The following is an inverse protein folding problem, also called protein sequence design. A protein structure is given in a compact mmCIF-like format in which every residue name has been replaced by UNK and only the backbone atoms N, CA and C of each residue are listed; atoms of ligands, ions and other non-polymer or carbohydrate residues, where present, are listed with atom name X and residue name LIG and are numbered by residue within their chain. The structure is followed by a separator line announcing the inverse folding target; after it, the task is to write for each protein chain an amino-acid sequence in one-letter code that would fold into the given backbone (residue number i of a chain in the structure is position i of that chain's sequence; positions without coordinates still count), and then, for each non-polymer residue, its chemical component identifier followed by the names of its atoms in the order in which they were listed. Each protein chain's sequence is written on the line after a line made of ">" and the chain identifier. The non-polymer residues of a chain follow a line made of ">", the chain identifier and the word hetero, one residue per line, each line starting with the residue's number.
data_IF_792726858267
#
_entry.id   IF_792726858267
#
_cell.length_a   1.000
_cell.length_b   1.000
_cell.length_c   1.000
_cell.angle_alpha   90.00
_cell.angle_beta   90.00
_cell.angle_gamma   90.00
#
_symmetry.space_group_name_H-M   'P 1'
#
loop_
_entity.id
_entity.type
_entity.pdbx_description
1 polymer ?
#
# COMPACT_ATOMS: atom_id res chain seq x y z
N UNK A 1 1.41 25.70 -7.79
CA UNK A 1 1.07 24.74 -6.72
C UNK A 1 0.43 25.12 -5.45
N UNK A 2 0.84 26.73 -4.99
CA UNK A 2 0.53 27.13 -3.93
C UNK A 2 -1.04 28.04 -4.36
N UNK A 3 -1.24 28.11 -5.75
CA UNK A 3 -2.69 28.31 -6.14
C UNK A 3 -3.69 27.37 -5.99
N UNK A 4 -3.17 26.16 -6.50
CA UNK A 4 -4.09 25.26 -6.38
C UNK A 4 -4.58 25.22 -4.70
N UNK A 5 -3.78 25.51 -3.57
CA UNK A 5 -3.80 25.04 -2.15
C UNK A 5 -5.18 25.86 -2.16
N UNK A 6 -5.19 27.09 -2.48
CA UNK A 6 -5.95 28.24 -2.22
C UNK A 6 -7.18 27.67 -2.63
N UNK A 7 -6.95 27.81 -4.19
CA UNK A 7 -8.47 27.00 -4.57
C UNK A 7 -9.35 25.56 -3.79
N UNK A 8 -8.18 25.29 -2.89
CA UNK A 8 -9.03 24.40 -2.20
C UNK A 8 -10.10 24.57 -0.98
N UNK A 9 -9.27 25.25 -0.37
CA UNK A 9 -10.38 26.15 0.41
C UNK A 9 -11.66 26.93 -0.04
N UNK A 10 -11.33 27.22 -1.22
CA UNK A 10 -12.90 28.15 -2.18
C UNK A 10 -13.37 27.53 -2.46
N UNK A 11 -13.61 25.90 -2.65
CA UNK A 11 -14.33 25.22 -3.02
C UNK A 11 -15.41 24.01 -2.05
N UNK A 12 -16.38 24.76 -1.88
CA UNK A 12 -16.73 24.05 -1.03
C UNK A 12 -17.33 22.94 -0.45
N UNK A 13 -17.47 21.88 -1.40
CA UNK A 13 -17.49 20.54 -1.60
C UNK A 13 -16.40 19.98 -1.56
N UNK A 14 -14.95 20.53 -1.88
CA UNK A 14 -13.67 19.78 -1.58
C UNK A 14 -13.81 20.16 -0.43
N UNK A 15 -13.77 21.55 0.26
CA UNK A 15 -13.54 21.82 1.77
C UNK A 15 -14.36 20.41 3.00
N UNK A 16 -15.76 20.18 2.25
CA UNK A 16 -16.61 19.09 3.07
C UNK A 16 -15.59 17.78 2.93
N UNK A 17 -15.22 17.87 2.41
CA UNK A 17 -14.88 15.96 1.42
C UNK A 17 -13.88 16.06 2.64
N UNK A 18 -12.59 17.08 2.95
CA UNK A 18 -11.47 17.27 3.05
C UNK A 18 -11.25 17.30 5.25
N UNK A 19 -12.40 18.11 5.28
CA UNK A 19 -12.99 18.22 6.51
C UNK A 19 -13.45 16.88 6.99
N UNK A 20 -14.37 16.15 6.12
CA UNK A 20 -15.05 14.84 7.04
C UNK A 20 -13.58 13.36 6.83
N UNK A 21 -12.58 13.68 5.61
CA UNK A 21 -11.57 13.21 5.77
C UNK A 21 -10.65 13.05 6.83
N UNK A 22 -10.60 14.55 7.93
CA UNK A 22 -9.59 14.72 8.97
C UNK A 22 -10.34 14.32 10.27
N UNK A 23 -11.72 14.60 10.03
CA UNK A 23 -12.75 13.68 11.34
C UNK A 23 -12.43 12.57 11.66
N UNK A 24 -12.67 12.06 10.40
CA UNK A 24 -12.17 9.76 10.04
C UNK A 24 -11.02 10.27 10.58
N UNK A 25 -10.02 10.34 10.44
CA UNK A 25 -8.13 10.33 11.12
C UNK A 25 -8.50 10.82 12.03
N UNK A 26 -9.26 11.46 13.07
CA UNK A 26 -9.26 12.12 13.91
C UNK A 26 -9.65 10.73 15.16
N UNK A 27 -11.30 10.53 14.72
CA UNK A 27 -11.86 8.78 14.99
C UNK A 27 -10.71 7.47 14.80
N UNK A 28 -9.90 7.49 13.66
CA UNK A 28 -9.01 6.49 13.73
C UNK A 28 -7.85 6.48 15.00
N UNK A 29 -7.44 8.05 15.04
CA UNK A 29 -6.07 8.06 16.45
C UNK A 29 -6.95 7.78 17.39
N UNK A 30 -8.26 8.45 17.84
CA UNK A 30 -8.95 8.10 19.05
C UNK A 30 -9.06 6.51 19.27
N UNK A 31 -9.40 5.92 18.42
CA UNK A 31 -9.27 4.33 18.54
C UNK A 31 -7.99 3.55 18.70
N UNK A 32 -7.26 4.36 18.64
CA UNK A 32 -5.59 4.06 18.65
C UNK A 32 -5.09 3.96 20.02
N UNK A 33 -5.60 4.66 20.75
CA UNK A 33 -5.88 5.10 22.25
C UNK A 33 -6.51 4.31 23.31
N UNK A 34 -7.50 3.09 22.94
CA UNK A 34 -8.33 2.43 23.67
C UNK A 34 -7.78 1.25 23.52
N UNK A 35 -7.44 0.66 24.76
CA UNK A 35 -6.58 -0.97 24.67
C UNK A 35 -7.77 -1.80 24.79
N UNK A 36 -7.15 -3.39 24.02
CA UNK A 36 -8.10 -4.37 24.16
C UNK A 36 -8.27 -4.48 25.79
N UNK A 37 -9.42 -5.00 26.26
CA UNK A 37 -9.66 -5.48 27.46
C UNK A 37 -9.18 -6.64 27.63
N UNK A 38 -8.29 -6.89 28.52
CA UNK A 38 -7.93 -8.46 29.41
C UNK A 38 -5.91 -8.53 28.89
N UNK A 39 -5.53 -7.26 28.67
CA UNK A 39 -4.69 -7.29 28.04
C UNK A 39 -3.69 -6.39 28.65
N UNK A 40 -2.30 -6.70 29.06
CA UNK A 40 -1.58 -5.84 30.07
C UNK A 40 -0.76 -4.93 28.74
N UNK A 41 -0.95 -3.83 28.65
CA UNK A 41 0.08 -3.02 27.45
C UNK A 41 1.76 -3.12 27.65
N UNK A 42 1.91 -3.15 28.86
CA UNK A 42 3.32 -2.63 29.52
C UNK A 42 3.89 -3.67 29.55
N UNK A 43 3.67 -5.22 29.09
CA UNK A 43 4.19 -6.14 28.88
C UNK A 43 4.46 -6.85 27.41
N UNK A 44 3.20 -6.09 26.34
CA UNK A 44 3.92 -5.88 25.13
C UNK A 44 4.81 -4.78 24.73
N UNK A 45 4.94 -3.83 24.87
CA UNK A 45 5.63 -2.76 25.43
C UNK A 45 6.95 -3.41 25.30
N UNK A 46 7.50 -3.80 26.34
CA UNK A 46 8.74 -4.86 26.63
C UNK A 46 9.02 -5.95 25.17
N UNK A 47 8.07 -6.82 24.98
CA UNK A 47 8.37 -7.57 23.90
C UNK A 47 8.41 -6.96 22.50
N UNK A 48 7.72 -5.79 22.53
CA UNK A 48 8.06 -5.03 21.23
C UNK A 48 9.55 -4.20 21.09
N UNK A 49 10.64 -4.32 22.46
CA UNK A 49 11.66 -3.60 22.36
C UNK A 49 12.99 -4.93 22.29
N UNK A 50 12.39 -5.96 21.88
CA UNK A 50 12.93 -6.97 21.76
C UNK A 50 12.87 -7.85 20.47
N UNK A 51 11.92 -7.45 19.47
CA UNK A 51 11.39 -8.07 18.41
C UNK A 51 11.37 -7.57 17.01
N UNK A 52 12.59 -7.23 16.12
CA UNK A 52 12.50 -6.78 14.87
C UNK A 52 11.33 -6.70 14.06
N UNK A 53 10.82 -7.64 13.88
CA UNK A 53 9.82 -8.32 12.95
C UNK A 53 8.10 -7.03 13.41
N UNK A 54 8.54 -7.52 14.70
CA UNK A 54 7.02 -6.30 15.41
C UNK A 54 7.22 -5.07 14.45
N UNK A 55 7.96 -4.70 14.88
CA UNK A 55 8.02 -3.15 14.54
C UNK A 55 7.86 -2.89 13.17
N UNK A 56 7.65 -3.65 12.17
CA UNK A 56 7.09 -3.37 10.64
C UNK A 56 5.55 -3.01 11.04
N UNK A 57 5.37 -3.86 11.55
CA UNK A 57 3.49 -4.58 11.68
C UNK A 57 2.96 -3.11 12.51
N UNK A 58 3.89 -2.63 13.52
CA UNK A 58 3.55 -1.62 14.34
C UNK A 58 3.29 -0.05 13.20
N UNK A 59 4.62 -0.26 12.53
CA UNK A 59 4.16 1.11 11.42
C UNK A 59 3.27 1.05 10.59
N UNK A 60 2.60 -0.11 9.93
CA UNK A 60 1.28 -0.19 9.68
C UNK A 60 0.06 0.34 10.07
N UNK A 61 -0.14 0.09 11.47
CA UNK A 61 -0.95 0.06 12.77
C UNK A 61 -0.83 1.44 13.20
N UNK A 62 0.26 2.29 12.90
CA UNK A 62 0.09 4.03 13.55
C UNK A 62 0.74 3.66 15.03
N UNK A 63 1.23 2.84 15.63
CA UNK A 63 1.54 2.94 17.18
C UNK A 63 0.26 1.79 17.70
N UNK A 64 -0.55 1.48 17.13
CA UNK A 64 -1.70 0.72 17.60
C UNK A 64 -1.29 -1.02 18.31
N UNK A 65 -0.75 -1.73 17.47
CA UNK A 65 -0.01 -2.79 18.12
C UNK A 65 1.13 -2.77 19.43
N UNK A 66 1.97 -1.85 19.32
CA UNK A 66 2.67 -2.01 20.49
C UNK A 66 1.64 -1.21 21.98
N UNK A 67 0.73 -0.19 21.56
CA UNK A 67 -0.48 -0.10 22.99
C UNK A 67 -0.85 -1.20 22.78
N UNK A 68 -1.28 -2.14 21.84
CA UNK A 68 -1.75 -3.49 22.22
C UNK A 68 -3.67 -2.84 21.76
N UNK A 69 -4.29 -1.81 20.67
CA UNK A 69 -5.34 -1.01 20.97
C UNK A 69 -6.31 -1.99 20.01
N UNK A 70 -7.91 -1.02 20.04
CA UNK A 70 -8.65 -1.72 19.01
C UNK A 70 -8.32 -1.69 17.99
N UNK A 71 -7.49 -1.02 17.40
CA UNK A 71 -6.38 -1.47 15.69
C UNK A 71 -5.67 -1.76 16.01
N UNK A 72 -4.87 -2.80 16.48
CA UNK A 72 -3.93 -3.36 16.66
C UNK A 72 -3.28 -4.05 15.47
N UNK A 73 -4.66 -4.81 14.97
CA UNK A 73 -4.68 -5.98 13.78
C UNK A 73 -4.43 -4.95 12.32
N UNK A 74 -4.71 -3.42 12.41
CA UNK A 74 -5.05 -2.31 11.50
C UNK A 74 -6.02 -3.03 10.28
N UNK A 75 -5.71 -2.58 9.27
CA UNK A 75 -6.19 -2.81 7.89
C UNK A 75 -5.86 -4.03 7.77
N UNK A 76 -5.12 -4.46 8.29
CA UNK A 76 -4.26 -5.33 7.59
C UNK A 76 -4.42 -6.61 7.04
N UNK A 77 -5.82 -7.43 7.39
CA UNK A 77 -7.10 -8.22 7.10
C UNK A 77 -7.42 -8.31 6.20
N UNK A 78 -7.97 -6.83 6.01
CA UNK A 78 -8.83 -6.56 4.49
C UNK A 78 -7.69 -6.49 3.58
N UNK A 79 -6.64 -6.03 3.54
CA UNK A 79 -5.38 -6.16 2.49
C UNK A 79 -5.56 -6.97 2.27
N UNK A 80 -5.13 -8.42 2.82
CA UNK A 80 -5.00 -9.51 2.78
C UNK A 80 -5.79 -10.58 1.91
N UNK A 81 -7.32 -9.97 2.50
CA UNK A 81 -8.80 -10.49 1.55
C UNK A 81 -8.68 -10.22 0.43
N UNK A 82 -8.15 -8.65 0.36
CA UNK A 82 -8.83 -7.44 -0.93
C UNK A 82 -7.91 -9.04 -2.48
N UNK A 83 -6.37 -9.19 -1.79
CA UNK A 83 -4.77 -9.68 -2.04
C UNK A 83 -5.57 -11.23 -2.35
N UNK A 84 -6.16 -11.62 -1.75
CA UNK A 84 -6.87 -13.34 -1.74
C UNK A 84 -7.82 -13.07 -3.05
N UNK A 85 -8.81 -12.27 -2.86
CA UNK A 85 -9.85 -12.48 -3.91
C UNK A 85 -9.32 -11.87 -5.35
N UNK A 86 -8.04 -10.98 -5.41
CA UNK A 86 -7.17 -10.46 -6.60
C UNK A 86 -6.97 -11.60 -7.48
N UNK A 87 -6.21 -12.71 -6.51
CA UNK A 87 -5.83 -13.56 -7.41
C UNK A 87 -6.79 -14.38 -7.79
N UNK A 88 -7.25 -14.96 -6.55
CA UNK A 88 -8.54 -16.08 -7.06
C UNK A 88 -9.21 -15.54 -8.50
N UNK A 89 -9.54 -13.79 -8.46
CA UNK A 89 -10.25 -13.25 -9.77
C UNK A 89 -9.35 -14.19 -10.98
N UNK A 90 -8.01 -14.60 -11.03
CA UNK A 90 -7.41 -15.18 -12.18
C UNK A 90 -7.55 -16.42 -12.45
N UNK A 91 -7.70 -17.55 -11.17
CA UNK A 91 -8.07 -18.22 -10.68
C UNK A 91 -8.99 -19.18 -11.26
N UNK A 92 -10.57 -18.46 -10.90
CA UNK A 92 -11.70 -18.66 -10.68
C UNK A 92 -12.31 -18.03 -11.85
N UNK A 93 -13.39 -18.59 -12.43
CA UNK A 93 -13.52 -18.20 -13.85
C UNK A 93 -15.17 -17.05 -13.72
N UNK A 94 -15.73 -17.11 -12.48
CA UNK A 94 -16.29 -16.82 -11.75
C UNK A 94 -15.97 -15.23 -11.21
N UNK A 95 -15.48 -15.02 -10.61
CA UNK A 95 -14.64 -13.51 -10.08
C UNK A 95 -13.89 -13.61 -11.40
N UNK A 96 -13.19 -13.75 -12.21
CA UNK A 96 -12.84 -12.52 -13.53
C UNK A 96 -14.62 -12.36 -14.54
N UNK A 97 -15.38 -13.41 -14.33
CA UNK A 97 -17.10 -12.87 -14.97
C UNK A 97 -17.60 -11.88 -14.31
N UNK A 98 -17.27 -11.78 -13.03
CA UNK A 98 -17.68 -10.56 -12.27
C UNK A 98 -16.99 -9.43 -12.51
N UNK A 99 -15.45 -9.61 -12.85
CA UNK A 99 -14.70 -8.33 -12.86
C UNK A 99 -15.09 -7.57 -14.33
N UNK A 100 -15.45 -8.11 -15.29
CA UNK A 100 -15.95 -8.02 -16.47
C UNK A 100 -17.79 -7.26 -16.43
N UNK A 101 -18.27 -7.70 -15.83
CA UNK A 101 -19.88 -7.29 -15.20
C UNK A 101 -19.70 -5.75 -14.89
N UNK A 102 -18.48 -5.13 -14.83
CA UNK A 102 -18.44 -3.45 -14.68
C UNK A 102 -19.12 -3.34 -12.93
N UNK A 103 -19.56 -2.45 -13.23
CA UNK A 103 -20.45 -1.49 -11.60
C UNK A 103 -20.58 -2.61 -10.74
N UNK A 104 -21.76 -3.60 -11.27
CA UNK A 104 -21.97 -4.80 -10.10
C UNK A 104 -21.50 -5.61 -9.45
N UNK A 105 -20.73 -6.29 -10.68
CA UNK A 105 -19.66 -7.18 -10.62
C UNK A 105 -18.84 -6.72 -9.53
N UNK A 106 -17.68 -5.48 -9.34
CA UNK A 106 -17.41 -4.83 -8.63
C UNK A 106 -17.82 -4.63 -7.07
N UNK A 107 -19.39 -4.24 -7.05
CA UNK A 107 -20.20 -4.95 -5.53
C UNK A 107 -19.83 -6.20 -5.16
N UNK A 108 -20.39 -6.98 -6.29
CA UNK A 108 -19.95 -8.47 -5.97
C UNK A 108 -18.47 -9.05 -4.64
N UNK A 109 -17.81 -8.37 -5.72
CA UNK A 109 -16.29 -8.61 -5.43
C UNK A 109 -15.97 -7.98 -4.14
N UNK A 110 -16.36 -6.78 -4.35
CA UNK A 110 -15.83 -5.79 -2.60
C UNK A 110 -16.97 -6.61 -1.91
N UNK A 111 -18.37 -7.21 -1.67
CA UNK A 111 -19.05 -7.77 -0.87
C UNK A 111 -18.33 -9.10 -0.33
N UNK A 112 -17.54 -9.96 -1.20
CA UNK A 112 -16.78 -10.98 -0.91
C UNK A 112 -15.61 -10.85 0.23
N UNK A 113 -14.92 -9.60 -0.65
CA UNK A 113 -13.55 -9.34 -0.02
C UNK A 113 -14.19 -8.95 1.74
N UNK A 114 -15.51 -8.27 1.74
CA UNK A 114 -15.42 -7.98 3.13
C UNK A 114 -15.83 -9.32 3.80
N UNK A 115 -16.36 -10.09 3.48
CA UNK A 115 -16.71 -11.44 3.97
C UNK A 115 -15.65 -11.72 4.88
N UNK A 116 -15.01 -12.17 3.98
CA UNK A 116 -13.61 -12.92 3.95
C UNK A 116 -12.55 -12.06 4.82
N UNK A 117 -12.44 -11.04 5.53
CA UNK A 117 -12.23 -9.83 5.59
C UNK A 117 -12.42 -10.20 7.30
N UNK A 118 -13.85 -10.50 7.87
CA UNK A 118 -14.62 -10.82 8.81
C UNK A 118 -13.71 -12.03 9.42
N UNK A 119 -13.49 -13.35 8.70
CA UNK A 119 -12.92 -14.20 8.68
C UNK A 119 -11.77 -14.19 8.76
N UNK A 120 -10.98 -13.85 8.30
CA UNK A 120 -9.43 -13.35 8.32
C UNK A 120 -8.77 -12.87 9.67
N UNK A 121 -9.78 -11.34 9.85
CA UNK A 121 -9.77 -10.88 10.63
C UNK A 121 -9.92 -11.80 12.41
N UNK A 122 -10.83 -12.58 12.39
CA UNK A 122 -11.28 -12.95 13.28
C UNK A 122 -10.39 -14.83 13.59
N UNK A 123 -9.80 -15.10 12.50
CA UNK A 123 -8.72 -16.30 12.66
C UNK A 123 -7.36 -15.58 12.74
N UNK A 124 -7.00 -14.70 12.75
CA UNK A 124 -5.68 -14.18 13.05
C UNK A 124 -5.65 -13.36 14.17
N UNK A 125 -6.73 -12.52 15.00
CA UNK A 125 -7.22 -12.21 16.06
C UNK A 125 -7.29 -13.47 17.49
N UNK A 126 -7.25 -14.73 17.01
CA UNK A 126 -7.37 -15.57 17.92
C UNK A 126 -5.82 -16.36 17.72
N UNK A 127 -5.47 -16.33 16.76
CA UNK A 127 -3.65 -16.57 16.57
C UNK A 127 -2.66 -15.57 16.98
N UNK A 128 -3.01 -14.16 17.05
CA UNK A 128 -2.82 -13.27 17.73
C UNK A 128 -3.04 -13.19 18.91
N UNK A 129 -4.12 -13.69 19.94
CA UNK A 129 -4.01 -13.65 21.18
C UNK A 129 -3.32 -15.04 21.79
N UNK A 130 -3.45 -15.90 21.03
CA UNK A 130 -2.84 -17.59 21.55
C UNK A 130 -1.26 -17.01 22.03
N UNK A 131 -0.16 -16.49 20.76
CA UNK A 131 0.80 -15.64 20.50
C UNK A 131 1.35 -14.96 21.90
N UNK A 132 0.23 -14.37 21.93
CA UNK A 132 0.66 -12.85 22.80
C UNK A 132 -0.10 -13.75 24.33
N UNK A 133 -0.59 -15.05 24.47
CA UNK A 133 -1.00 -15.20 25.81
C UNK A 133 -0.22 -14.75 27.20
N UNK A 134 1.36 -14.77 26.96
CA UNK A 134 2.03 -14.16 28.00
C UNK A 134 1.66 -12.57 28.64
N UNK A 135 0.72 -11.81 27.39
CA UNK A 135 -0.04 -10.22 28.08
C UNK A 135 -0.73 -10.36 28.41
N UNK A 136 -1.79 -11.60 28.81
CA UNK A 136 -3.10 -11.55 28.68
C UNK A 136 -2.99 -11.97 30.48
N UNK A 137 -3.93 -10.83 31.03
CA UNK A 137 -4.18 -10.96 32.61
C UNK A 137 -4.48 -11.87 33.19
N UNK A 138 -5.72 -12.82 32.50
CA UNK A 138 -6.07 -14.20 32.81
C UNK A 138 -6.05 -15.00 31.47
N UNK A 139 -5.30 -15.66 31.25
CA UNK A 139 -5.80 -16.59 29.76
C UNK A 139 -6.24 -17.66 29.96
N UNK A 140 -7.65 -17.24 29.72
CA UNK A 140 -9.01 -18.05 29.45
C UNK A 140 -9.30 -18.00 27.94
N UNK A 141 -9.77 -19.40 27.72
CA UNK A 141 -10.64 -19.16 26.13
C UNK A 141 -11.72 -17.95 26.15
N UNK A 142 -12.28 -18.03 27.20
CA UNK A 142 -13.18 -16.80 27.06
C UNK A 142 -12.33 -15.20 26.97
N UNK A 143 -11.35 -15.08 27.66
CA UNK A 143 -10.91 -14.15 27.33
C UNK A 143 -9.69 -13.87 25.97
N UNK A 144 -9.56 -15.20 25.45
CA UNK A 144 -8.56 -15.02 24.38
C UNK A 144 -10.19 -14.88 22.92
N UNK A 145 -11.68 -15.76 22.98
CA UNK A 145 -12.71 -14.94 22.56
C UNK A 145 -13.05 -13.46 22.39
N UNK A 146 -13.51 -12.65 23.70
CA UNK A 146 -13.36 -11.33 24.19
C UNK A 146 -12.47 -10.81 23.43
N UNK A 147 -10.74 -10.75 22.91
CA UNK A 147 -9.74 -10.28 22.34
C UNK A 147 -10.34 -10.28 20.84
N UNK A 148 -10.67 -11.84 20.85
CA UNK A 148 -10.63 -11.89 19.33
C UNK A 148 -11.77 -11.12 18.50
N UNK A 149 -12.71 -11.17 19.43
CA UNK A 149 -13.97 -10.56 18.67
C UNK A 149 -13.64 -8.37 18.61
N UNK A 150 -13.06 -7.87 19.84
CA UNK A 150 -12.59 -6.84 20.02
C UNK A 150 -11.48 -6.24 18.84
N UNK A 151 -10.74 -7.48 18.71
CA UNK A 151 -9.74 -6.91 17.41
C UNK A 151 -10.56 -7.20 16.23
N UNK A 152 -11.57 -7.87 16.07
CA UNK A 152 -12.41 -8.12 14.56
C UNK A 152 -13.07 -7.13 14.51
N UNK A 153 -14.02 -6.39 15.29
CA UNK A 153 -14.72 -5.62 15.07
C UNK A 153 -13.81 -4.58 15.26
N UNK A 154 -12.57 -4.27 15.86
CA UNK A 154 -11.70 -2.90 15.25
C UNK A 154 -11.17 -2.62 13.58
N UNK A 155 -11.18 -4.10 13.39
CA UNK A 155 -10.35 -3.56 12.11
C UNK A 155 -11.61 -3.68 11.03
N UNK A 156 -13.21 -4.19 11.18
CA UNK A 156 -13.94 -4.26 10.56
C UNK A 156 -14.69 -2.41 10.82
N UNK A 157 -14.69 -2.21 12.03
CA UNK A 157 -14.91 -0.28 11.82
C UNK A 157 -13.69 0.06 11.37
N UNK A 158 -12.29 -0.19 10.94
CA UNK A 158 -11.76 0.67 10.57
C UNK A 158 -12.07 0.22 8.63
N UNK A 159 -12.82 -0.62 8.57
CA UNK A 159 -12.90 -1.05 7.00
C UNK A 159 -14.16 0.09 6.69
N UNK A 160 -14.97 0.01 7.37
CA UNK A 160 -15.75 0.81 7.19
C UNK A 160 -15.73 2.20 7.17
N UNK A 161 -14.25 3.00 7.98
CA UNK A 161 -14.24 3.98 7.93
C UNK A 161 -13.17 4.31 6.36
N UNK A 162 -12.79 3.67 6.25
CA UNK A 162 -11.99 3.77 4.52
C UNK A 162 -13.02 3.34 3.93
N UNK A 163 -13.97 2.68 4.01
CA UNK A 163 -15.20 2.99 2.82
C UNK A 163 -15.89 4.49 2.58
N UNK A 164 -16.10 5.01 3.99
CA UNK A 164 -16.88 6.02 4.59
C UNK A 164 -16.14 7.30 3.68
N UNK A 165 -14.53 7.20 3.97
CA UNK A 165 -13.51 8.35 3.40
C UNK A 165 -13.23 8.19 2.08
N UNK A 166 -13.66 6.72 1.70
CA UNK A 166 -13.79 6.76 -0.35
C UNK A 166 -14.78 7.23 -1.06
N UNK A 167 -16.49 7.20 -0.29
CA UNK A 167 -18.06 7.35 -0.52
C UNK A 167 -18.02 9.16 -0.24
N UNK A 168 -17.36 9.70 0.71
CA UNK A 168 -17.93 11.06 1.19
C UNK A 168 -16.51 11.83 1.19
N UNK A 169 -15.43 11.50 1.04
CA UNK A 169 -14.33 12.05 1.53
C UNK A 169 -13.43 12.38 0.11
N UNK A 170 -11.54 12.56 0.20
CA UNK A 170 -11.16 12.46 -1.05
C UNK A 170 -10.63 11.51 -1.06
N UNK A 171 -10.11 10.48 -2.26
CA UNK A 171 -8.75 9.76 -2.25
C UNK A 171 -9.56 8.36 -1.69
N UNK A 172 -8.37 7.22 -2.10
CA UNK A 172 -8.79 5.86 -1.27
C UNK A 172 -9.02 5.91 0.14
N UNK A 173 -9.64 6.03 1.03
CA UNK A 173 -9.84 5.34 2.46
C UNK A 173 -8.95 4.38 3.27
N UNK A 174 -9.14 3.59 2.48
CA UNK A 174 -8.44 2.38 3.25
C UNK A 174 -6.57 3.45 2.87
N UNK A 175 -6.30 3.68 1.44
CA UNK A 175 -5.36 3.98 1.75
C UNK A 175 -4.28 4.94 2.63
N UNK A 176 -5.74 6.02 3.02
CA UNK A 176 -5.43 7.15 3.35
C UNK A 176 -5.23 6.70 4.71
N UNK A 177 -5.98 5.60 5.22
CA UNK A 177 -6.00 4.90 6.73
C UNK A 177 -4.29 4.44 7.14
N UNK A 178 -3.58 4.31 6.15
CA UNK A 178 -2.23 3.67 5.92
C UNK A 178 -1.28 4.66 5.93
N UNK A 179 -1.72 5.53 5.10
CA UNK A 179 -0.86 7.12 5.17
C UNK A 179 -0.95 7.22 6.60
N UNK A 180 -2.46 8.01 7.27
CA UNK A 180 -2.47 8.52 9.04
C UNK A 180 -1.58 7.29 9.58
N UNK A 181 -2.04 6.04 9.74
CA UNK A 181 -0.73 5.35 10.48
C UNK A 181 0.38 5.64 10.57
N UNK A 182 1.56 5.51 9.42
CA UNK A 182 2.51 5.73 8.59
C UNK A 182 3.12 7.63 9.22
N UNK A 183 2.05 7.96 8.85
CA UNK A 183 2.75 9.57 9.13
C UNK A 183 2.59 9.83 10.73
N UNK A 184 1.29 9.39 11.55
CA UNK A 184 1.54 9.15 12.88
C UNK A 184 2.45 8.95 13.60
N UNK A 185 3.62 8.09 13.13
CA UNK A 185 4.68 7.69 13.81
C UNK A 185 5.87 8.71 13.50
N UNK A 186 5.63 9.41 12.62
CA UNK A 186 6.99 10.37 12.33
C UNK A 186 7.17 11.23 13.80
N UNK A 187 6.82 11.97 14.03
CA UNK A 187 6.69 12.66 15.77
C UNK A 187 7.41 11.79 16.42
N UNK A 188 6.97 10.90 16.99
CA UNK A 188 7.59 9.73 17.55
C UNK A 188 8.90 9.27 17.50
N UNK A 189 9.11 8.99 16.11
CA UNK A 189 10.48 8.71 15.62
C UNK A 189 11.56 10.20 15.64
N UNK A 190 10.78 11.23 15.24
CA UNK A 190 11.73 12.07 15.84
C UNK A 190 11.93 13.08 17.09
N UNK A 191 11.50 12.27 17.83
CA UNK A 191 11.70 12.37 19.47
C UNK A 191 12.51 11.58 19.62
N UNK A 192 12.78 10.40 19.62
CA UNK A 192 13.49 9.17 19.26
C UNK A 192 15.17 9.31 19.30
N UNK A 193 15.15 10.31 18.07
CA UNK A 193 16.11 10.37 17.33
C UNK A 193 17.00 11.75 18.03
N UNK A 194 15.94 12.81 18.84
CA UNK A 194 16.38 13.81 19.74
C UNK A 194 16.68 13.03 20.63
N UNK A 195 16.22 12.10 21.78
CA UNK A 195 16.95 11.42 22.75
C UNK A 195 18.21 11.12 22.20
N UNK A 196 18.48 10.50 21.73
CA UNK A 196 19.52 9.92 21.10
C UNK A 196 20.45 10.74 20.80
N UNK A 197 19.93 12.00 20.69
CA UNK A 197 21.22 12.75 20.15
C UNK A 197 21.50 13.68 21.91
N UNK A 198 20.81 13.79 22.45
CA UNK A 198 20.78 14.00 23.93
C UNK A 198 21.61 13.01 24.63
N UNK A 199 21.61 11.89 24.94
CA UNK A 199 22.03 10.75 25.02
C UNK A 199 23.81 10.25 24.54
N UNK A 200 23.95 11.42 23.62
CA UNK A 200 25.30 11.11 22.66
C UNK A 200 25.98 9.66 21.65
N UNK A 201 24.57 8.91 21.81
CA UNK A 201 24.61 7.91 21.10
C UNK A 201 24.90 8.13 19.70
N UNK A 202 24.26 9.55 19.31
CA UNK A 202 24.34 9.48 18.04
C UNK A 202 24.99 11.02 17.53
N UNK A 203 26.44 11.08 16.90
CA UNK A 203 26.22 12.75 16.35
C UNK A 203 25.97 12.98 15.41
N UNK A 204 25.60 14.81 15.28
CA UNK A 204 24.76 15.61 14.77
C UNK A 204 25.35 15.26 13.57
N UNK A 205 26.17 15.01 12.77
CA UNK A 205 26.92 14.38 11.57
C UNK A 205 25.85 13.16 10.90
N UNK A 206 25.73 12.37 12.12
CA UNK A 206 24.55 11.19 11.33
C UNK A 206 23.29 11.57 11.48
N UNK A 207 22.61 12.25 12.00
CA UNK A 207 21.54 13.10 11.78
C UNK A 207 21.34 13.94 10.80
N UNK A 208 22.58 14.79 10.61
CA UNK A 208 22.66 15.68 9.12
C UNK A 208 22.77 14.64 8.07
N UNK A 209 23.32 13.35 7.45
CA UNK A 209 23.65 12.38 6.63
C UNK A 209 22.49 11.73 6.52
N UNK A 210 21.77 11.63 7.68
CA UNK A 210 20.34 10.55 7.34
C UNK A 210 19.56 11.30 6.86
N UNK A 211 18.95 12.91 7.45
CA UNK A 211 18.13 13.95 7.16
C UNK A 211 18.43 13.76 4.86
N UNK A 212 19.68 13.91 4.72
CA UNK A 212 19.86 14.28 3.21
C UNK A 212 19.82 12.73 2.69
N UNK A 213 19.75 11.85 2.91
CA UNK A 213 19.54 10.48 2.37
C UNK A 213 17.70 10.24 2.37
N UNK A 214 17.25 10.53 3.62
CA UNK A 214 16.05 10.79 3.61
C UNK A 214 15.63 11.64 2.44
N UNK A 215 15.33 12.79 1.88
CA UNK A 215 15.17 13.40 1.07
C UNK A 215 15.57 13.33 0.15
N UNK A 216 17.03 12.32 0.04
CA UNK A 216 17.36 12.04 -1.53
C UNK A 216 16.42 10.57 -2.11
N UNK A 217 15.63 9.77 -1.22
CA UNK A 217 15.28 9.02 -1.58
C UNK A 217 13.67 9.63 -1.90
N UNK A 218 12.89 10.98 -0.66
CA UNK A 218 11.64 11.26 -1.53
C UNK A 218 11.68 11.63 -2.61
N UNK A 219 12.58 11.98 -3.05
CA UNK A 219 12.82 12.89 -4.50
C UNK A 219 13.30 11.81 -5.38
N UNK A 220 14.05 11.04 -5.16
CA UNK A 220 13.90 8.96 -6.18
C UNK A 220 12.82 8.52 -6.27
N UNK A 221 12.07 8.37 -5.19
CA UNK A 221 10.74 7.56 -5.62
C UNK A 221 9.82 8.50 -6.21
N UNK A 222 9.40 10.03 -5.90
CA UNK A 222 8.77 10.59 -7.01
C UNK A 222 9.31 10.49 -8.34
N UNK A 223 10.42 11.02 -8.71
CA UNK A 223 10.99 10.51 -9.92
C UNK A 223 10.47 9.22 -10.86
N UNK A 224 10.45 8.11 -10.09
CA UNK A 224 10.00 6.58 -10.32
C UNK A 224 8.59 6.60 -10.22
N UNK A 225 7.95 7.23 -9.48
CA UNK A 225 6.36 6.99 -9.24
C UNK A 225 5.64 7.58 -10.70
N UNK A 226 6.13 9.08 -10.88
CA UNK A 226 6.04 9.47 -11.95
C UNK A 226 6.35 9.68 -13.18
N UNK A 227 7.37 8.59 -13.29
CA UNK A 227 8.19 8.03 -14.43
C UNK A 227 7.05 7.34 -15.28
N UNK A 228 6.85 7.76 -16.43
CA UNK A 228 6.42 7.15 -17.52
C UNK A 228 6.55 7.10 -19.13
N UNK A 229 6.37 6.05 -19.75
CA UNK A 229 7.07 6.10 -21.47
C UNK A 229 5.84 6.15 -22.27
N UNK A 230 5.87 7.22 -22.68
CA UNK A 230 4.98 7.62 -23.45
C UNK A 230 4.88 6.61 -24.84
N UNK A 231 3.73 5.99 -25.39
CA UNK A 231 3.54 4.79 -26.30
C UNK A 231 2.72 6.07 -27.41
N UNK A 232 3.28 6.19 -28.45
CA UNK A 232 2.81 7.03 -29.31
C UNK A 232 1.30 6.70 -29.75
N UNK A 233 0.37 6.76 -30.37
CA UNK A 233 -1.42 6.83 -30.47
C UNK A 233 -1.36 7.49 -31.96
N UNK A 234 -2.21 6.99 -32.51
CA UNK A 234 -2.72 7.67 -33.48
C UNK A 234 -3.98 7.10 -34.00
N UNK A 235 -5.41 8.08 -33.82
CA UNK A 235 -6.61 7.34 -34.37
C UNK A 235 -6.87 7.73 -35.80
N UNK A 236 -7.28 6.88 -36.60
CA UNK A 236 -7.90 6.85 -37.62
C UNK A 236 -8.54 7.75 -37.81
N UNK A 237 -8.24 9.09 -39.03
CA UNK A 237 -8.87 9.96 -39.49
C UNK A 237 -10.55 9.65 -39.97
N UNK A 238 -11.36 10.47 -39.85
CA UNK A 238 -12.52 10.62 -40.72
C UNK A 238 -12.27 11.67 -41.34
N UNK A 239 -12.52 11.09 -42.70
CA UNK A 239 -12.72 12.05 -43.82
C UNK A 239 -14.23 11.69 -44.02
N UNK A 240 -14.54 13.41 -44.07
CA UNK A 240 -16.39 13.65 -44.50
C UNK A 240 -16.32 14.64 -45.44
N UNK A 241 -16.75 14.27 -46.64
CA UNK A 241 -16.12 15.67 -47.41
C UNK A 241 -14.64 15.75 -48.15
N UNK A 242 -14.92 16.99 -48.17
CA UNK A 242 -13.34 17.99 -48.53
C UNK A 242 -12.40 18.35 -46.97
N UNK A 243 -13.00 18.04 -45.75
CA UNK A 243 -12.44 17.89 -44.90
C UNK A 243 -12.18 16.65 -44.15
N UNK A 244 -10.69 17.13 -43.79
CA UNK A 244 -10.54 15.77 -42.39
C UNK A 244 -10.81 16.18 -41.47
N UNK A 245 -11.21 15.51 -40.55
CA UNK A 245 -11.82 15.87 -39.40
C UNK A 245 -10.68 14.61 -38.53
N UNK A 246 -10.06 15.04 -37.43
CA UNK A 246 -9.26 13.89 -36.36
C UNK A 246 -7.76 13.27 -37.13
N UNK A 247 -6.93 12.67 -36.14
CA UNK A 247 -5.83 12.64 -36.37
C UNK A 247 -5.14 13.53 -35.43
N UNK A 248 -5.43 13.53 -34.32
CA UNK A 248 -5.15 13.81 -32.90
C UNK A 248 -4.09 13.14 -32.64
N UNK A 249 -2.56 13.30 -32.68
CA UNK A 249 -1.73 11.94 -31.86
C UNK A 249 -1.98 12.23 -30.57
N UNK A 250 -2.24 11.13 -29.61
CA UNK A 250 -2.04 10.92 -28.75
C UNK A 250 -1.07 10.21 -28.07
N UNK A 251 -1.09 9.71 -26.63
CA UNK A 251 0.25 8.62 -25.97
C UNK A 251 -0.93 7.68 -24.89
N UNK A 252 -0.98 6.54 -25.14
CA UNK A 252 -0.91 5.98 -23.95
C UNK A 252 0.42 5.69 -22.68
N UNK A 253 0.12 6.58 -21.44
CA UNK A 253 1.22 6.19 -20.51
C UNK A 253 1.19 5.17 -19.81
N UNK A 254 2.59 4.69 -20.24
CA UNK A 254 3.19 3.85 -19.27
C UNK A 254 3.60 3.49 -18.04
N UNK A 255 3.57 3.62 -16.85
CA UNK A 255 4.28 4.08 -16.15
C UNK A 255 5.04 3.04 -15.66
N UNK A 256 6.66 3.58 -14.98
CA UNK A 256 7.47 2.73 -14.79
C UNK A 256 7.04 1.47 -13.58
N UNK A 257 6.24 1.90 -12.60
CA UNK A 257 5.65 1.47 -11.72
C UNK A 257 3.98 1.18 -11.78
N UNK A 258 3.83 0.11 -12.55
CA UNK A 258 2.32 -0.05 -12.41
C UNK A 258 1.66 -0.37 -11.14
N UNK A 259 2.54 -1.14 -10.89
CA UNK A 259 2.07 -2.24 -9.55
C UNK A 259 1.88 -1.86 -8.30
N UNK A 260 2.63 -0.97 -8.58
CA UNK A 260 2.85 0.44 -6.83
C UNK A 260 3.21 -0.20 -5.69
N UNK A 261 2.53 -0.60 -4.50
CA UNK A 261 2.88 -1.09 -3.78
C UNK A 261 3.06 -2.91 -3.14
N UNK A 262 1.94 -2.90 -3.79
CA UNK A 262 1.34 -4.28 -3.51
C UNK A 262 1.95 -5.12 -3.45
N UNK A 263 3.16 -5.36 -4.72
CA UNK A 263 3.75 -6.29 -4.73
C UNK A 263 5.24 -6.83 -3.11
N UNK A 264 5.72 -5.62 -2.91
CA UNK A 264 6.36 -5.72 -1.93
C UNK A 264 5.35 -6.04 -0.45
N UNK A 265 4.21 -6.09 -0.22
CA UNK A 265 3.02 -6.23 0.46
C UNK A 265 3.17 -7.76 0.32
N UNK A 266 3.08 -8.16 -0.64
CA UNK A 266 3.09 -9.86 -1.30
C UNK A 266 3.87 -10.46 -0.70
N UNK A 267 5.20 -10.02 -0.90
CA UNK A 267 6.63 -10.32 -0.84
C UNK A 267 6.84 -10.48 1.09
N UNK A 268 6.30 -9.51 2.17
CA UNK A 268 6.24 -9.32 3.07
C UNK A 268 5.32 -10.75 3.71
N UNK A 269 4.36 -10.37 3.32
CA UNK A 269 2.84 -11.22 3.90
C UNK A 269 3.82 -12.83 4.40
N UNK A 270 4.20 -13.29 2.45
CA UNK A 270 4.68 -14.42 2.39
C UNK A 270 6.33 -14.79 3.32
N UNK A 271 6.76 -14.14 3.28
CA UNK A 271 7.91 -14.21 3.87
C UNK A 271 7.58 -14.22 5.96
N UNK A 272 6.31 -13.46 6.07
CA UNK A 272 6.16 -13.25 7.69
C UNK A 272 5.07 -14.83 7.82
N UNK A 273 4.97 -15.26 7.03
CA UNK A 273 3.99 -16.90 6.83
C UNK A 273 5.01 -17.71 7.84
N UNK A 274 5.90 -18.26 7.55
CA UNK A 274 6.91 -18.80 8.34
C UNK A 274 7.02 -18.85 9.71
N UNK A 275 7.47 -17.28 10.01
CA UNK A 275 7.76 -16.57 10.53
C UNK A 275 6.41 -16.59 11.61
N UNK A 276 5.49 -16.79 11.48
CA UNK A 276 3.96 -16.86 12.25
C UNK A 276 3.60 -17.92 12.94
N UNK A 277 4.00 -19.49 11.52
CA UNK A 277 3.59 -20.64 11.81
C UNK A 277 4.65 -20.83 12.98
N UNK A 278 5.67 -20.33 12.64
CA UNK A 278 6.83 -21.42 13.92
C UNK A 278 6.47 -20.31 15.37
N UNK A 279 5.78 -19.46 15.66
CA UNK A 279 4.93 -18.92 16.75
C UNK A 279 4.13 -19.92 17.50
N UNK A 280 3.55 -20.83 16.51
CA UNK A 280 2.37 -21.57 16.99
C UNK A 280 3.11 -23.33 17.24
N UNK A 281 4.03 -23.93 16.53
CA UNK A 281 4.70 -25.05 16.08
C UNK A 281 5.73 -24.82 16.85
N UNK A 282 6.06 -25.68 18.02
CA UNK A 282 7.27 -25.67 18.22
C UNK A 282 8.07 -26.95 18.08
N UNK A 283 8.16 -27.23 17.00
CA UNK A 283 8.52 -28.23 16.36
C UNK A 283 10.08 -27.54 15.94
N UNK A 284 11.04 -28.37 16.30
CA UNK A 284 13.08 -27.97 15.65
C UNK A 284 13.05 -27.71 14.57
N UNK A 285 12.67 -28.28 13.14
CA UNK A 285 13.02 -27.69 11.80
C UNK A 285 11.90 -26.63 11.70
N UNK A 286 10.60 -26.50 12.51
CA UNK A 286 10.07 -25.17 11.83
C UNK A 286 11.07 -23.95 12.63
N UNK A 287 11.60 -24.04 13.78
CA UNK A 287 12.39 -23.17 14.42
C UNK A 287 13.53 -22.57 13.73
N UNK A 288 14.40 -23.94 12.93
CA UNK A 288 15.20 -24.07 12.19
C UNK A 288 14.89 -22.78 10.71
N UNK A 289 14.14 -23.16 10.02
CA UNK A 289 13.60 -22.40 9.31
C UNK A 289 12.70 -20.71 9.43
N UNK A 290 12.13 -20.87 10.79
CA UNK A 290 12.20 -19.27 10.98
C UNK A 290 13.02 -18.58 11.60
N UNK A 291 13.96 -19.10 11.75
CA UNK A 291 15.82 -18.50 12.23
C UNK A 291 16.07 -18.05 11.01
N UNK A 292 16.24 -18.78 9.98
CA UNK A 292 16.79 -18.23 8.44
C UNK A 292 16.17 -16.98 7.43
N UNK A 293 14.93 -17.11 8.61
CA UNK A 293 14.07 -15.74 7.75
C UNK A 293 13.38 -14.89 8.79
N UNK A 294 14.35 -14.73 9.83
CA UNK A 294 14.72 -14.06 10.81
C UNK A 294 14.71 -12.47 9.94
N UNK A 295 14.37 -11.33 10.56
CA UNK A 295 14.55 -9.51 9.70
C UNK A 295 15.89 -9.60 10.27
N UNK A 296 16.74 -9.07 9.33
CA UNK A 296 17.97 -8.68 9.48
C UNK A 296 19.04 -9.72 9.05
N UNK A 297 18.70 -10.48 8.67
CA UNK A 297 19.66 -11.64 7.93
C UNK A 297 19.89 -11.06 6.75
N UNK A 298 21.37 -11.03 5.82
CA UNK A 298 21.64 -11.22 4.54
C UNK A 298 20.67 -11.81 3.69
N UNK A 299 20.25 -13.12 4.22
CA UNK A 299 19.85 -14.06 3.42
C UNK A 299 17.92 -13.75 3.64
N UNK A 300 17.48 -13.18 4.46
CA UNK A 300 16.12 -12.96 4.43
C UNK A 300 15.99 -11.79 3.36
N UNK A 301 17.09 -10.91 3.16
CA UNK A 301 16.88 -9.49 2.64
C UNK A 301 17.20 -10.10 1.12
N UNK A 302 17.95 -10.75 0.31
CA UNK A 302 18.00 -11.49 -0.58
C UNK A 302 16.84 -11.99 -1.14
N UNK A 303 16.21 -13.05 -0.20
CA UNK A 303 15.15 -13.76 -0.83
C UNK A 303 13.82 -12.92 -0.62
N UNK A 304 13.90 -11.23 0.21
CA UNK A 304 12.88 -10.61 -0.10
C UNK A 304 12.99 -9.94 -1.04
N UNK A 305 14.08 -9.37 -1.87
CA UNK A 305 14.74 -8.84 -3.08
C UNK A 305 13.40 -9.74 -3.91
N UNK A 306 13.87 -10.79 -3.81
CA UNK A 306 13.52 -11.91 -5.74
C UNK A 306 12.09 -12.68 -5.30
N UNK A 307 11.28 -12.14 -4.31
CA UNK A 307 10.21 -12.24 -4.32
C UNK A 307 9.28 -10.75 -4.70
N UNK A 308 10.54 -9.97 -4.51
CA UNK A 308 9.42 -9.05 -4.77
C UNK A 308 9.98 -8.45 -6.48
N UNK A 309 10.77 -8.72 -6.97
CA UNK A 309 11.20 -9.11 -8.56
C UNK A 309 9.99 -10.15 -8.93
N UNK A 310 9.36 -10.87 -8.20
CA UNK A 310 9.04 -11.96 -9.12
C UNK A 310 7.22 -11.58 -8.77
N UNK A 311 6.84 -10.77 -7.74
CA UNK A 311 5.55 -10.53 -7.17
C UNK A 311 5.72 -9.55 -8.46
N UNK A 312 6.45 -8.71 -8.54
CA UNK A 312 6.17 -7.12 -9.81
C UNK A 312 5.78 -7.67 -11.05
N UNK A 313 6.64 -8.57 -11.18
CA UNK A 313 6.34 -8.93 -12.80
C UNK A 313 4.98 -9.96 -12.81
N UNK A 314 4.48 -10.92 -11.80
CA UNK A 314 3.00 -11.33 -11.55
C UNK A 314 2.18 -9.97 -11.74
N UNK A 315 2.71 -9.25 -10.54
CA UNK A 315 1.29 -8.28 -10.78
C UNK A 315 0.78 -7.36 -11.79
N UNK A 316 2.44 -7.13 -12.27
CA UNK A 316 1.87 -6.60 -13.33
C UNK A 316 1.61 -6.70 -14.40
N UNK A 317 2.07 -8.75 -14.77
CA UNK A 317 1.29 -8.92 -16.08
C UNK A 317 -0.13 -9.27 -16.04
N UNK A 318 -1.35 -9.60 -14.58
CA UNK A 318 -2.20 -9.81 -14.12
C UNK A 318 -2.74 -8.84 -14.06
N UNK A 319 -2.49 -7.69 -13.42
CA UNK A 319 -3.51 -6.16 -13.86
C UNK A 319 -3.68 -5.42 -14.71
N UNK A 320 -2.30 -5.70 -15.67
CA UNK A 320 -2.39 -5.08 -17.09
C UNK A 320 -2.43 -5.80 -17.72
N UNK A 321 -4.00 -6.31 -18.29
CA UNK A 321 -4.49 -6.50 -19.86
C UNK A 321 -3.44 -6.33 -21.31
N UNK A 322 -2.75 -6.46 -21.82
CA UNK A 322 -2.01 -6.10 -23.20
C UNK A 322 -3.14 -6.78 -23.86
N UNK A 323 -3.33 -7.81 -24.29
CA UNK A 323 -4.44 -8.46 -24.94
C UNK A 323 -5.29 -7.41 -25.51
N UNK A 324 -6.31 -7.19 -24.60
CA UNK A 324 -7.75 -6.12 -23.92
C UNK A 324 -7.21 -5.08 -24.59
N UNK A 325 -6.18 -4.36 -23.75
CA UNK A 325 -5.91 -2.89 -24.47
C UNK A 325 -5.52 -2.83 -25.95
N UNK A 326 -5.01 -3.68 -26.16
CA UNK A 326 -4.69 -3.91 -28.10
C UNK A 326 -6.37 -3.92 -28.76
N UNK A 327 -7.20 -4.83 -28.29
CA UNK A 327 -8.15 -5.13 -29.00
C UNK A 327 -9.04 -4.06 -28.80
N UNK A 328 -9.19 -2.79 -27.54
CA UNK A 328 -9.38 -1.41 -27.18
C UNK A 328 -9.64 -0.81 -28.04
N UNK A 329 -8.05 -0.83 -28.41
CA UNK A 329 -7.18 0.05 -29.54
C UNK A 329 -7.81 0.17 -30.41
N UNK A 330 -8.23 -1.67 -30.89
CA UNK A 330 -8.62 -1.46 -32.47
C UNK A 330 -9.88 -1.42 -32.66
N UNK A 331 -10.93 -1.47 -31.33
CA UNK A 331 -12.13 -1.41 -31.87
C UNK A 331 -12.44 0.35 -31.80
N UNK A 332 -11.76 1.27 -30.56
CA UNK A 332 -11.67 2.73 -30.93
C UNK A 332 -11.06 3.85 -32.18
N UNK A 333 -10.70 2.52 -33.07
CA UNK A 333 -9.81 2.77 -34.14
C UNK A 333 -8.28 3.64 -34.76
N UNK A 334 -7.71 3.67 -33.13
CA UNK A 334 -6.92 3.91 -32.62
C UNK A 334 -5.16 2.44 -33.19
N UNK A 335 -4.46 3.14 -33.52
CA UNK A 335 -3.27 2.27 -33.97
C UNK A 335 -1.82 3.12 -33.40
N UNK A 336 -0.47 2.24 -33.23
CA UNK A 336 0.61 2.57 -32.79
C UNK A 336 1.11 2.60 -34.23
N UNK A 337 1.32 3.75 -34.59
CA UNK A 337 2.09 4.13 -36.13
C UNK A 337 4.05 3.11 -36.13
N UNK A 338 3.52 2.14 -37.17
CA UNK A 338 4.07 1.27 -37.87
C UNK A 338 4.35 -0.39 -37.56
N UNK A 339 3.00 -0.44 -36.32
CA UNK A 339 2.72 -1.74 -35.94
C UNK A 339 0.84 -1.94 -36.18
N UNK A 340 1.17 -3.05 -37.09
CA UNK A 340 -0.60 -3.81 -37.39
C UNK A 340 -1.39 -3.64 -35.94
N UNK A 341 -2.61 -2.96 -36.53
CA UNK A 341 -3.39 -3.06 -35.35
C UNK A 341 -3.71 -4.74 -34.74
N UNK A 342 -4.16 -5.06 -33.29
CA UNK A 342 -4.45 -6.64 -32.95
C UNK A 342 -2.88 -7.34 -32.41
N UNK A 343 -2.77 -8.20 -32.61
CA UNK A 343 -1.32 -9.08 -32.04
C UNK A 343 -0.07 -8.88 -31.52
N UNK A 344 -0.39 -7.94 -33.37
CA UNK A 344 1.47 -7.24 -33.18
C UNK A 344 1.86 -5.89 -32.17
N UNK A 345 0.41 -5.37 -32.14
CA UNK A 345 0.16 -4.28 -31.11
C UNK A 345 0.46 -4.92 -29.53
N UNK A 346 -0.21 -5.83 -29.37
CA UNK A 346 -0.23 -6.58 -27.95
C UNK A 346 1.15 -7.39 -27.77
N UNK A 347 1.84 -7.77 -28.68
CA UNK A 347 3.38 -7.97 -28.62
C UNK A 347 4.27 -6.90 -28.28
N UNK A 348 4.12 -5.71 -28.89
CA UNK A 348 5.00 -4.92 -28.78
C UNK A 348 4.68 -4.08 -27.72
N UNK A 349 3.42 -4.02 -27.31
CA UNK A 349 3.14 -3.79 -25.47
C UNK A 349 3.65 -4.22 -24.25
N UNK A 350 3.91 -5.59 -24.68
CA UNK A 350 4.06 -6.58 -23.74
C UNK A 350 5.57 -6.34 -23.81
N UNK A 351 6.34 -6.36 -24.83
CA UNK A 351 7.89 -6.25 -25.10
C UNK A 351 8.51 -4.88 -24.16
N UNK A 352 7.62 -3.99 -24.37
CA UNK A 352 7.69 -2.72 -23.71
C UNK A 352 7.31 -3.13 -22.62
N UNK A 353 6.52 -3.61 -21.96
CA UNK A 353 6.13 -3.57 -20.89
C UNK A 353 6.69 -4.22 -19.31
N UNK A 354 7.41 -5.38 -20.19
CA UNK A 354 8.30 -6.61 -19.87
C UNK A 354 9.80 -5.85 -19.29
N UNK A 355 10.25 -4.77 -19.85
CA UNK A 355 11.36 -4.27 -20.11
C UNK A 355 11.06 -2.95 -19.13
N UNK A 356 10.08 -2.65 -18.96
CA UNK A 356 10.09 -1.14 -18.00
C UNK A 356 9.98 -1.98 -16.35
N UNK A 357 8.84 -2.90 -16.81
CA UNK A 357 8.77 -3.82 -15.34
C UNK A 357 10.21 -4.39 -14.63
N UNK A 358 11.00 -4.56 -15.58
CA UNK A 358 12.37 -4.83 -15.32
C UNK A 358 13.20 -3.56 -13.93
N UNK A 359 13.36 -2.60 -14.71
CA UNK A 359 13.72 -1.45 -14.13
C UNK A 359 12.65 -0.67 -12.80
N UNK A 360 11.22 -0.83 -13.08
CA UNK A 360 10.35 -1.06 -11.33
C UNK A 360 10.55 -2.10 -10.57
N UNK A 361 10.55 -3.25 -10.70
CA UNK A 361 10.84 -4.64 -10.27
C UNK A 361 12.50 -4.17 -8.91
N UNK A 362 13.58 -3.78 -9.98
CA UNK A 362 14.17 -3.59 -9.29
C UNK A 362 14.42 -2.36 -8.49
N UNK A 363 13.57 -1.05 -8.81
CA UNK A 363 13.35 -0.34 -7.79
C UNK A 363 12.64 -0.46 -6.59
N UNK A 364 12.05 -1.19 -6.45
CA UNK A 364 11.00 -1.75 -5.39
C UNK A 364 11.64 -2.43 -4.51
N UNK A 365 12.63 -3.59 -5.37
CA UNK A 365 13.50 -4.47 -3.93
C UNK A 365 14.50 -3.55 -3.45
N UNK A 366 15.31 -2.70 -4.54
CA UNK A 366 16.29 -1.63 -3.85
C UNK A 366 15.74 -0.75 -2.75
N UNK A 367 14.46 0.00 -3.06
CA UNK A 367 13.91 0.40 -1.93
C UNK A 367 13.55 -0.31 -0.06
N UNK A 368 13.45 -1.59 -1.01
CA UNK A 368 12.92 -2.39 0.48
C UNK A 368 13.86 -2.98 1.20
N UNK A 369 14.86 -3.27 0.84
CA UNK A 369 15.99 -3.55 1.28
C UNK A 369 17.16 -1.89 2.00
N UNK A 370 16.86 -0.60 1.55
CA UNK A 370 17.83 -0.02 1.39
C UNK A 370 17.68 0.43 3.39
N UNK A 371 16.45 0.11 4.21
CA UNK A 371 16.21 1.09 5.44
C UNK A 371 17.13 -0.02 6.00
N UNK A 372 17.19 -1.31 5.81
CA UNK A 372 18.16 -2.61 6.63
C UNK A 372 19.44 -2.11 6.20
N UNK A 373 19.62 -1.90 4.90
CA UNK A 373 21.53 -1.39 4.46
C UNK A 373 21.60 -0.04 5.29
N UNK A 374 21.21 1.05 5.16
CA UNK A 374 21.29 2.14 6.48
C UNK A 374 21.24 1.69 7.83
N UNK A 375 20.37 1.19 8.54
CA UNK A 375 20.27 0.90 9.47
C UNK A 375 21.72 0.03 9.90
N UNK A 376 21.99 -1.07 9.49
CA UNK A 376 23.19 -1.41 9.62
C UNK A 376 24.67 -0.91 9.41
N UNK A 377 24.75 0.01 8.80
CA UNK A 377 25.62 1.10 8.54
C UNK A 377 25.24 2.64 9.32
N UNK A 378 24.51 2.89 9.87
CA UNK A 378 24.37 4.11 10.86
C UNK A 378 24.50 4.03 12.15
N UNK A 379 24.09 1.76 12.64
CA UNK A 379 23.59 2.12 13.80
C UNK A 379 22.25 2.60 14.48
N UNK A 380 21.75 3.11 13.66
CA UNK A 380 20.36 3.87 14.68
C UNK A 380 19.03 2.90 14.07
N UNK A 381 19.38 1.78 15.21
CA UNK A 381 18.22 0.72 15.11
C UNK A 381 17.25 1.70 15.88
N UNK A 382 16.02 0.71 15.25
CA UNK A 382 14.53 1.47 15.47
C UNK A 382 13.70 2.41 14.80
N UNK A 383 14.61 3.36 13.92
CA UNK A 383 13.82 4.55 13.13
C UNK A 383 13.60 3.61 11.85
N UNK A 384 12.30 3.09 11.39
CA UNK A 384 11.76 2.72 10.46
C UNK A 384 11.31 3.81 8.99
N UNK A 385 11.98 4.95 9.29
CA UNK A 385 11.94 5.71 7.99
C UNK A 385 12.63 5.59 6.81
N UNK A 386 12.03 4.80 6.04
CA UNK A 386 12.73 4.31 4.67
C UNK A 386 11.58 2.98 3.82
N UNK A 387 11.78 2.82 2.53
CA UNK A 387 11.41 1.49 2.27
C UNK A 387 9.74 1.36 1.55
N UNK A 388 8.83 0.25 2.02
CA UNK A 388 7.62 0.46 2.01
C UNK A 388 6.49 1.73 2.58
N UNK A 389 6.75 2.20 3.55
CA UNK A 389 6.01 3.05 4.74
C UNK A 389 6.40 4.30 3.60
N UNK A 390 7.23 4.94 2.53
CA UNK A 390 7.98 5.93 2.22
C UNK A 390 7.22 5.76 0.80
N UNK A 391 7.33 4.82 0.22
CA UNK A 391 6.34 4.51 -0.82
C UNK A 391 5.27 5.18 -0.94
N UNK A 392 4.35 4.56 0.26
CA UNK A 392 2.92 4.16 0.20
C UNK A 392 2.68 6.00 0.57
N UNK A 393 3.42 6.68 1.69
CA UNK A 393 3.59 8.11 1.94
C UNK A 393 3.40 8.61 0.38
N UNK A 394 4.52 8.69 -0.09
CA UNK A 394 4.53 9.46 -1.51
C UNK A 394 2.95 9.00 -2.68
N UNK A 395 3.12 8.07 -2.72
CA UNK A 395 2.28 7.03 -3.51
C UNK A 395 0.45 7.62 -3.05
N UNK A 396 0.49 7.95 -1.89
CA UNK A 396 -0.67 8.36 -1.84
C UNK A 396 -0.99 9.55 -1.87
N UNK A 397 0.14 10.41 -0.95
CA UNK A 397 -0.25 11.95 -1.60
C UNK A 397 -0.25 12.42 -3.02
N UNK A 398 0.31 11.49 -3.94
CA UNK A 398 0.38 12.29 -5.31
C UNK A 398 -1.00 11.67 -5.79
N UNK A 399 -1.71 10.13 -5.66
CA UNK A 399 -2.97 10.03 -6.16
C UNK A 399 -3.83 11.31 -5.52
N UNK A 400 -4.01 11.21 -4.33
CA UNK A 400 -4.78 12.23 -3.68
C UNK A 400 -4.99 13.91 -4.04
N UNK A 401 -3.14 14.17 -4.49
CA UNK A 401 -3.20 15.73 -5.10
C UNK A 401 -3.48 15.34 -6.57
N UNK A 402 -3.01 14.51 -7.10
CA UNK A 402 -3.82 14.26 -8.80
C UNK A 402 -5.70 13.62 -8.63
N UNK A 403 -6.27 13.58 -7.41
CA UNK A 403 -7.55 13.36 -7.60
C UNK A 403 -8.69 14.74 -7.71
N UNK A 404 -7.82 15.34 -6.43
CA UNK A 404 -8.11 16.81 -6.44
C UNK A 404 -7.94 17.81 -7.08
N UNK A 405 -6.59 17.93 -7.84
CA UNK A 405 -6.25 18.73 -9.50
C UNK A 405 -7.80 18.08 -10.13
N UNK A 406 -7.91 16.99 -10.59
CA UNK A 406 -9.05 16.48 -11.54
C UNK A 406 -10.02 17.12 -11.12
N UNK A 407 -10.87 17.30 -9.79
CA UNK A 407 -11.85 17.74 -9.04
C UNK A 407 -12.17 19.77 -9.93
N UNK A 408 -10.87 19.94 -9.24
CA UNK A 408 -10.37 21.28 -9.67
C UNK A 408 -10.39 21.89 -11.27
N UNK A 409 -10.23 20.68 -12.59
CA UNK A 409 -9.84 21.20 -13.49
C UNK A 409 -11.51 20.86 -14.29
N UNK A 410 -12.24 19.46 -13.59
CA UNK A 410 -13.61 19.30 -14.35
C UNK A 410 -14.50 20.87 -14.03
N UNK A 411 -14.17 21.54 -12.92
CA UNK A 411 -14.72 23.25 -12.67
C UNK A 411 -14.70 24.43 -13.46
N UNK A 412 -13.16 24.01 -14.02
CA UNK A 412 -13.15 24.87 -14.86
C UNK A 412 -12.74 24.79 -16.24
N UNK A 413 -13.73 24.23 -16.63
CA UNK A 413 -14.06 23.92 -18.50
C UNK A 413 -14.68 25.38 -17.91
N UNK A 414 -13.80 26.45 -18.58
CA UNK A 414 -14.49 27.52 -19.47
C UNK A 414 -15.69 26.91 -19.89
N UNK A 415 -16.41 27.18 -19.75
CA UNK A 415 -17.74 26.95 -20.82
C UNK A 415 -17.23 27.79 -22.40
N UNK A 416 -17.53 27.14 -23.33
CA UNK A 416 -17.04 27.55 -24.69
C UNK A 416 -18.00 29.34 -24.75
N UNK A 417 -18.60 29.59 -23.86
CA UNK A 417 -18.70 31.10 -24.11
C UNK A 417 -18.20 32.14 -23.17
N UNK A 418 -17.40 32.87 -23.42
CA UNK A 418 -17.02 33.86 -23.20
C UNK A 418 -16.01 34.73 -23.88
#
# INVERSE_FOLDING_TARGET
>A
MLSALSNILKITELRQKIVFTLIMFAVFRLGTHIPVPGVNPSVIEQLFNSGNLFGLLDLFSGGALSKFSLFAMSITPYINASIIIQLLTVVVPTLEQWSKEGEEGHKKITKTTRYLTVVLAFLQAIGMSIGLKQAIINPSITSILIIAITLTAGTVFLMWIGEQITAHGVGNGISLIIFAGIVAALPQNLGTIYNYLQAGTISYFNVLFFAIIALAMIVFVIAIQQGQRRVPVSYAKRVVGRKTYGGQSTHIPLKVNQAGVIPIIFASSVLMFPATLAQFVQTPWIKTIADYFQWGTPFQSAVYALLILFFTYFYTAVTFKIPDLADNLKKYGGFIPGIRPGQATADYLDRIMTRITLAGAFFLAFIAILPTMIAGATHIEGIHFGGTALLIVVGVALDTMKQIESMVVMRHYEGFMK
#
